data_IF_408792084873
#
_entry.id   IF_408792084873
#
_cell.length_a   1.000
_cell.length_b   1.000
_cell.length_c   1.000
_cell.angle_alpha   90.00
_cell.angle_beta   90.00
_cell.angle_gamma   90.00
#
_symmetry.space_group_name_H-M   'P 1'
#
loop_
_entity.id
_entity.type
_entity.pdbx_description
1 polymer ?
#
# COMPACT_ATOMS: atom_id res chain seq x y z
N UNK A 1 -10.25 28.66 32.53
CA UNK A 1 -8.53 27.55 32.00
C UNK A 1 -7.71 28.86 31.55
N UNK A 2 -6.45 29.39 32.31
CA UNK A 2 -5.80 30.20 31.55
C UNK A 2 -4.98 30.30 30.40
N UNK A 3 -4.92 31.29 29.47
CA UNK A 3 -4.65 31.44 28.05
C UNK A 3 -2.91 30.78 27.97
N UNK A 4 -2.23 30.77 29.14
CA UNK A 4 -1.20 29.86 28.80
C UNK A 4 -0.40 28.80 28.64
N UNK A 5 -1.87 27.75 29.09
CA UNK A 5 -2.08 26.52 28.98
C UNK A 5 -2.07 25.98 27.34
N UNK A 6 -3.00 27.62 26.73
CA UNK A 6 -3.18 26.73 25.56
C UNK A 6 -1.81 27.39 24.43
N UNK A 7 -0.79 27.95 24.93
CA UNK A 7 0.26 28.11 24.37
C UNK A 7 0.60 27.15 24.20
N UNK A 8 1.09 26.76 25.37
CA UNK A 8 2.10 25.95 25.89
C UNK A 8 1.63 24.27 24.92
N UNK A 9 0.48 24.13 25.19
CA UNK A 9 0.55 22.76 24.44
C UNK A 9 0.00 23.04 22.24
N UNK A 10 0.08 24.48 22.00
CA UNK A 10 0.03 24.72 20.38
C UNK A 10 1.67 24.07 20.19
N UNK A 11 2.61 24.91 21.06
CA UNK A 11 4.08 24.54 21.18
C UNK A 11 4.48 23.02 21.50
N UNK A 12 3.94 22.75 22.08
CA UNK A 12 4.42 21.02 22.07
C UNK A 12 3.58 20.21 21.17
N UNK A 13 2.55 20.72 19.78
CA UNK A 13 2.35 19.92 19.13
C UNK A 13 3.14 20.32 17.93
N UNK A 14 3.80 21.54 17.68
CA UNK A 14 4.74 22.15 16.78
C UNK A 14 5.65 21.19 16.94
N UNK A 15 6.42 20.48 18.24
CA UNK A 15 7.50 20.08 18.52
C UNK A 15 7.37 18.75 18.00
N UNK A 16 6.37 17.98 18.71
CA UNK A 16 6.29 16.10 18.18
C UNK A 16 5.91 17.09 16.65
N UNK A 17 5.38 17.46 15.82
CA UNK A 17 5.83 17.49 14.57
C UNK A 17 6.51 17.23 13.75
N UNK A 18 7.41 18.66 14.48
CA UNK A 18 8.84 18.81 13.61
C UNK A 18 9.25 17.57 13.77
N UNK A 19 9.71 16.37 15.48
CA UNK A 19 9.97 15.52 15.10
C UNK A 19 9.58 14.49 14.53
N UNK A 20 8.27 14.31 14.23
CA UNK A 20 7.66 13.47 13.37
C UNK A 20 8.67 13.83 11.72
N UNK A 21 8.19 14.76 11.65
CA UNK A 21 9.02 14.96 10.24
C UNK A 21 10.14 14.92 10.19
N UNK A 22 10.98 15.12 10.89
CA UNK A 22 12.31 14.62 10.93
C UNK A 22 12.87 13.24 10.46
N UNK A 23 11.84 12.86 11.60
CA UNK A 23 12.20 10.65 11.52
C UNK A 23 11.39 10.72 10.36
N UNK A 24 10.43 11.02 9.88
CA UNK A 24 9.74 10.74 7.95
C UNK A 24 10.91 10.99 7.07
N UNK A 25 11.35 11.83 6.87
CA UNK A 25 12.61 12.54 5.98
C UNK A 25 13.52 11.54 6.65
N UNK A 26 14.41 10.94 7.48
CA UNK A 26 15.35 10.28 7.60
C UNK A 26 14.72 9.06 6.80
N UNK A 27 13.78 8.51 6.84
CA UNK A 27 13.08 7.52 6.63
C UNK A 27 13.62 7.09 5.33
N UNK A 28 12.79 8.22 4.37
CA UNK A 28 12.76 8.69 2.95
C UNK A 28 14.17 8.89 2.67
N UNK A 29 15.33 8.95 3.05
CA UNK A 29 16.53 9.08 2.88
C UNK A 29 17.42 7.96 3.06
N UNK A 30 16.97 7.35 4.30
CA UNK A 30 17.79 6.06 4.28
C UNK A 30 17.52 4.89 3.62
N UNK A 31 15.99 4.66 3.07
CA UNK A 31 15.18 3.70 2.32
C UNK A 31 15.27 4.27 1.04
N UNK A 32 16.22 3.37 -0.19
CA UNK A 32 15.95 3.51 -1.60
C UNK A 32 14.36 3.48 -1.74
N UNK A 33 14.24 4.04 -3.26
CA UNK A 33 12.60 3.97 -3.78
C UNK A 33 12.54 2.53 -4.52
N UNK A 34 11.69 2.36 -3.87
CA UNK A 34 11.12 0.75 -4.90
C UNK A 34 12.07 0.51 -6.32
N UNK A 35 12.13 1.72 -7.26
CA UNK A 35 12.43 1.70 -8.47
C UNK A 35 14.60 1.42 -8.57
N UNK A 36 15.03 2.58 -7.69
CA UNK A 36 16.52 2.44 -7.37
C UNK A 36 16.81 1.11 -6.66
N UNK A 37 16.11 0.65 -5.73
CA UNK A 37 15.90 -0.93 -5.20
C UNK A 37 16.03 -2.20 -6.15
N UNK A 38 15.34 -1.93 -6.76
CA UNK A 38 15.05 -2.83 -8.01
C UNK A 38 16.50 -2.56 -9.38
N UNK A 39 16.44 -1.43 -9.59
CA UNK A 39 17.65 -0.98 -10.13
C UNK A 39 18.93 -1.56 -10.17
N UNK A 40 18.73 -1.59 -8.32
CA UNK A 40 20.46 -2.21 -7.69
C UNK A 40 20.60 -3.38 -7.53
N UNK A 41 19.52 -4.56 -8.42
CA UNK A 41 19.45 -5.46 -7.84
C UNK A 41 20.22 -6.42 -9.24
N UNK A 42 21.16 -6.98 -9.19
CA UNK A 42 21.13 -8.37 -10.08
C UNK A 42 20.47 -9.20 -11.11
N UNK A 43 20.55 -9.33 -12.18
CA UNK A 43 19.25 -9.96 -12.72
C UNK A 43 18.57 -11.34 -12.43
N UNK A 44 19.16 -12.22 -11.78
CA UNK A 44 18.72 -13.22 -10.95
C UNK A 44 18.03 -12.62 -9.64
N UNK A 45 18.21 -11.55 -9.49
CA UNK A 45 17.60 -11.40 -7.96
C UNK A 45 15.94 -10.38 -8.39
N UNK A 46 16.57 -9.62 -9.55
CA UNK A 46 15.39 -9.16 -10.13
C UNK A 46 14.02 -10.17 -10.25
N UNK A 47 14.63 -11.22 -11.13
CA UNK A 47 13.85 -12.66 -11.92
C UNK A 47 12.47 -13.13 -10.59
N UNK A 48 13.86 -13.38 -9.64
CA UNK A 48 12.70 -13.28 -7.69
C UNK A 48 11.67 -12.81 -7.27
N UNK A 49 12.20 -11.60 -7.54
CA UNK A 49 11.04 -10.17 -7.12
C UNK A 49 10.38 -10.20 -8.28
N UNK A 50 10.07 -10.55 -9.22
CA UNK A 50 9.09 -10.42 -10.30
C UNK A 50 8.43 -11.94 -10.58
N UNK A 51 9.18 -12.97 -9.34
CA UNK A 51 8.39 -13.92 -9.62
C UNK A 51 7.41 -13.82 -8.03
N UNK A 52 7.85 -13.12 -7.15
CA UNK A 52 6.48 -12.69 -6.16
C UNK A 52 6.10 -11.88 -6.11
N UNK A 53 5.92 -10.73 -7.07
CA UNK A 53 4.78 -9.85 -7.37
C UNK A 53 4.07 -10.71 -8.45
N UNK A 54 4.71 -11.40 -9.49
CA UNK A 54 3.54 -12.53 -10.06
C UNK A 54 2.96 -13.28 -9.28
N UNK A 55 2.97 -13.55 -7.99
CA UNK A 55 2.56 -14.52 -7.10
C UNK A 55 1.27 -14.19 -6.08
N UNK A 56 1.69 -12.49 -5.85
CA UNK A 56 0.96 -11.66 -5.07
C UNK A 56 -0.32 -11.28 -6.30
N UNK A 57 0.01 -10.77 -7.38
CA UNK A 57 -0.85 -10.59 -8.41
C UNK A 57 -2.10 -11.85 -8.41
N UNK A 58 -1.28 -12.91 -8.65
CA UNK A 58 -2.35 -14.09 -8.90
C UNK A 58 -3.22 -14.24 -7.53
N UNK A 59 -2.53 -14.12 -6.19
CA UNK A 59 -3.14 -14.25 -5.28
C UNK A 59 -4.40 -13.15 -5.36
N UNK A 60 -3.96 -11.69 -5.78
CA UNK A 60 -5.59 -10.76 -5.76
C UNK A 60 -5.99 -10.81 -6.55
N UNK A 61 -5.79 -11.62 -7.28
CA UNK A 61 -6.81 -11.66 -8.43
C UNK A 61 -7.79 -12.99 -7.96
N UNK A 62 -7.27 -13.67 -7.36
CA UNK A 62 -8.12 -14.53 -6.95
C UNK A 62 -8.81 -14.42 -6.13
N UNK A 63 -8.33 -13.59 -4.89
CA UNK A 63 -9.83 -12.59 -3.88
C UNK A 63 -10.44 -11.71 -4.07
N UNK A 64 -10.26 -11.11 -5.68
CA UNK A 64 -11.25 -10.19 -6.14
C UNK A 64 -12.42 -11.26 -6.57
N UNK A 65 -11.99 -12.19 -7.62
CA UNK A 65 -12.83 -13.30 -8.27
C UNK A 65 -13.63 -13.69 -7.13
N UNK A 66 -13.33 -14.09 -6.15
CA UNK A 66 -14.04 -14.96 -4.41
C UNK A 66 -15.01 -13.69 -4.23
N UNK A 67 -14.64 -12.59 -3.71
CA UNK A 67 -15.42 -11.58 -3.48
C UNK A 67 -16.13 -11.19 -4.25
N UNK A 68 -16.30 -11.06 -5.64
CA UNK A 68 -17.33 -11.39 -6.45
C UNK A 68 -18.22 -12.26 -6.62
N UNK A 69 -17.83 -13.34 -6.41
CA UNK A 69 -18.83 -14.62 -6.33
C UNK A 69 -19.67 -14.57 -5.28
N UNK A 70 -18.91 -14.18 -3.90
CA UNK A 70 -19.82 -14.03 -2.70
C UNK A 70 -20.47 -12.85 -3.14
N UNK A 71 -20.55 -12.01 -3.29
CA UNK A 71 -21.25 -10.59 -3.17
C UNK A 71 -22.20 -10.97 -4.53
N UNK A 72 -22.43 -11.76 -5.47
CA UNK A 72 -22.83 -12.17 -6.30
C UNK A 72 -24.13 -13.22 -5.81
N UNK A 73 -23.66 -14.33 -4.82
CA UNK A 73 -24.77 -15.27 -4.45
C UNK A 73 -25.28 -14.58 -3.38
N UNK A 74 -25.11 -13.61 -2.60
CA UNK A 74 -25.86 -12.61 -1.50
C UNK A 74 -27.06 -12.27 -2.44
N UNK A 75 -26.80 -11.41 -3.60
CA UNK A 75 -27.83 -11.03 -4.63
C UNK A 75 -28.70 -11.70 -5.72
N UNK A 76 -28.23 -13.10 -5.32
CA UNK A 76 -28.90 -13.96 -6.02
C UNK A 76 -28.95 -14.41 -7.21
N UNK A 77 -27.46 -13.19 -7.81
CA UNK A 77 -27.27 -13.24 -9.11
C UNK A 77 -26.48 -14.19 -9.83
N UNK A 78 -26.23 -15.03 -10.74
CA UNK A 78 -25.75 -16.06 -11.44
C UNK A 78 -24.61 -15.00 -12.37
N UNK A 79 -23.12 -15.52 -11.92
CA UNK A 79 -22.16 -15.15 -12.47
C UNK A 79 -21.63 -15.87 -13.15
N UNK A 80 -21.06 -15.78 -14.58
CA UNK A 80 -20.37 -16.51 -15.62
C UNK A 80 -18.84 -15.85 -15.40
N UNK A 81 -17.82 -17.14 -15.84
CA UNK A 81 -16.70 -16.85 -16.03
C UNK A 81 -16.31 -15.57 -16.94
N UNK A 82 -16.56 -15.22 -18.07
CA UNK A 82 -16.42 -13.98 -18.37
C UNK A 82 -17.09 -12.57 -17.65
N UNK A 83 -17.86 -12.58 -17.01
CA UNK A 83 -18.01 -11.44 -15.96
C UNK A 83 -16.60 -11.05 -14.58
N UNK A 84 -16.44 -11.88 -14.96
CA UNK A 84 -15.02 -12.09 -13.80
C UNK A 84 -13.59 -11.53 -14.18
N UNK A 85 -13.67 -11.21 -15.69
CA UNK A 85 -11.93 -10.77 -16.72
C UNK A 85 -12.05 -9.41 -16.05
N UNK A 86 -11.02 -9.13 -15.47
CA UNK A 86 -10.86 -7.48 -15.52
C UNK A 86 -10.83 -6.56 -17.20
N UNK A 87 -11.51 -5.49 -17.28
CA UNK A 87 -11.11 -5.51 -18.80
C UNK A 87 -9.58 -4.60 -18.65
N UNK A 88 -9.28 -5.19 -20.00
CA UNK A 88 -8.06 -5.18 -20.52
C UNK A 88 -8.12 -3.38 -21.19
N UNK A 89 -7.27 -2.46 -20.43
CA UNK A 89 -7.77 -1.06 -20.79
C UNK A 89 -6.68 -1.35 -22.07
#
# INVERSE_FOLDING_TARGET
MSGAGKILWGKWLAVTSVIMGVGYTLLKVATPTEEEFYNSLSPDLKRKVDEVRAQRAAIENSKLVQAKLEAASDEGKVVWGSDLKKPSK
#
